data_IF_669577534333
#
_entry.id   IF_669577534333
#
_cell.length_a   1.000
_cell.length_b   1.000
_cell.length_c   1.000
_cell.angle_alpha   90.00
_cell.angle_beta   90.00
_cell.angle_gamma   90.00
#
_symmetry.space_group_name_H-M   'P 1'
#
loop_
_entity.id
_entity.type
_entity.pdbx_description
1 polymer ?
#
# COMPACT_ATOMS: atom_id res chain seq x y z
N UNK A 1 -7.83 -12.50 -19.68
CA UNK A 1 -8.16 -11.36 -18.56
C UNK A 1 -6.86 -11.48 -18.03
N UNK A 2 -5.89 -10.18 -17.80
CA UNK A 2 -5.32 -9.85 -16.90
C UNK A 2 -5.67 -9.82 -15.59
N UNK A 3 -5.97 -10.76 -14.16
CA UNK A 3 -6.26 -9.81 -12.68
C UNK A 3 -5.10 -9.49 -12.44
N UNK A 4 -5.59 -8.17 -11.92
CA UNK A 4 -4.55 -7.89 -10.77
C UNK A 4 -4.31 -9.07 -9.29
N UNK A 5 -3.44 -8.90 -8.49
CA UNK A 5 -3.64 -9.67 -7.42
C UNK A 5 -4.61 -8.81 -6.45
N UNK A 6 -5.50 -9.32 -5.46
CA UNK A 6 -6.33 -9.02 -4.68
C UNK A 6 -5.37 -8.09 -3.49
N UNK A 7 -6.02 -6.77 -3.30
CA UNK A 7 -5.34 -6.00 -2.10
C UNK A 7 -5.20 -6.63 -0.85
N UNK A 8 -4.27 -7.30 -0.09
CA UNK A 8 -3.95 -7.58 1.29
C UNK A 8 -4.33 -6.65 2.73
N UNK A 9 -5.16 -5.46 1.80
CA UNK A 9 -5.81 -4.27 2.77
C UNK A 9 -7.26 -4.65 2.76
N UNK A 10 -8.04 -4.96 3.39
CA UNK A 10 -9.61 -4.65 3.15
C UNK A 10 -10.58 -3.19 3.40
N UNK A 11 -10.00 -2.84 4.53
CA UNK A 11 -10.23 -1.39 4.50
C UNK A 11 -9.14 -0.56 5.11
N UNK A 12 -8.99 1.18 4.88
CA UNK A 12 -8.50 1.74 5.88
C UNK A 12 -9.24 2.98 5.95
N UNK A 13 -9.17 3.73 7.65
CA UNK A 13 -10.17 4.66 8.61
C UNK A 13 -9.21 5.94 8.75
N UNK A 14 -9.79 6.57 8.95
CA UNK A 14 -8.97 7.76 9.04
C UNK A 14 -10.13 8.12 10.03
N UNK A 15 -10.02 8.24 11.92
CA UNK A 15 -10.35 9.11 12.42
C UNK A 15 -10.23 10.36 12.81
N UNK A 16 -11.23 11.44 12.36
CA UNK A 16 -11.42 12.81 12.21
C UNK A 16 -10.99 13.71 13.34
N UNK A 17 -11.18 12.76 14.68
CA UNK A 17 -10.90 13.76 16.07
C UNK A 17 -9.84 13.62 16.48
N UNK A 18 -9.09 12.05 16.88
CA UNK A 18 -8.08 12.07 17.13
C UNK A 18 -6.47 12.17 16.44
N UNK A 19 -6.96 12.02 14.74
CA UNK A 19 -6.06 12.00 13.31
C UNK A 19 -5.10 10.19 13.27
N UNK A 20 -5.75 9.11 13.94
CA UNK A 20 -5.04 7.96 14.04
C UNK A 20 -5.73 7.26 12.85
N UNK A 21 -5.14 6.28 11.99
CA UNK A 21 -5.17 5.92 10.90
C UNK A 21 -5.51 4.85 11.46
N UNK A 22 -6.59 4.07 11.01
CA UNK A 22 -6.18 2.42 11.13
C UNK A 22 -6.64 1.56 9.20
N UNK A 23 -6.10 0.65 9.74
CA UNK A 23 -5.65 -0.34 8.48
C UNK A 23 -6.24 -1.55 8.82
N UNK A 24 -7.25 -2.06 7.91
CA UNK A 24 -7.36 -3.53 8.47
C UNK A 24 -6.71 -4.50 7.22
N UNK A 25 -6.50 -5.66 7.45
CA UNK A 25 -6.16 -6.51 6.88
C UNK A 25 -6.94 -7.67 6.39
N UNK A 26 -7.18 -8.81 5.44
CA UNK A 26 -7.95 -9.94 5.16
C UNK A 26 -7.72 -10.84 6.55
N UNK A 27 -6.52 -10.58 6.87
CA UNK A 27 -5.84 -11.36 7.95
C UNK A 27 -5.35 -10.54 9.20
N UNK A 28 -6.45 -10.50 10.26
CA UNK A 28 -6.49 -9.64 10.96
C UNK A 28 -5.57 -9.34 12.16
N UNK A 29 -4.25 -10.62 11.79
CA UNK A 29 -3.20 -10.58 12.57
C UNK A 29 -2.22 -9.59 12.20
N UNK A 30 -2.74 -8.30 11.59
CA UNK A 30 -1.98 -7.68 10.22
C UNK A 30 -2.34 -6.49 11.00
N UNK A 31 -3.84 -6.34 11.18
CA UNK A 31 -4.24 -5.47 11.16
C UNK A 31 -3.35 -4.24 12.25
N UNK A 32 -2.91 -2.86 11.71
CA UNK A 32 -2.20 -1.98 12.70
C UNK A 32 -3.16 -0.64 12.51
N UNK A 33 -2.38 0.03 13.42
CA UNK A 33 -3.46 1.50 13.71
C UNK A 33 -1.95 2.31 13.73
N UNK A 34 -1.76 3.63 12.94
CA UNK A 34 -0.84 4.48 12.45
C UNK A 34 -0.92 6.01 13.60
N UNK A 35 -0.26 6.90 14.06
CA UNK A 35 -0.39 8.38 13.79
C UNK A 35 0.40 8.97 12.80
N UNK A 36 -0.74 10.24 12.08
CA UNK A 36 -0.68 10.54 11.03
C UNK A 36 0.98 10.92 10.41
N UNK A 37 1.63 10.89 11.37
CA UNK A 37 2.85 10.91 10.85
C UNK A 37 4.16 9.69 10.56
N UNK A 38 3.35 8.83 11.66
CA UNK A 38 3.98 7.35 11.11
C UNK A 38 3.13 6.86 9.26
N UNK A 39 1.91 7.44 9.35
CA UNK A 39 1.74 7.17 8.18
C UNK A 39 2.26 7.66 7.06
N UNK A 40 2.03 8.83 7.20
CA UNK A 40 3.02 9.81 6.29
C UNK A 40 4.52 8.96 5.85
N UNK A 41 5.28 8.42 6.60
CA UNK A 41 6.18 7.85 6.64
C UNK A 41 5.78 6.42 5.83
N UNK A 42 5.09 5.84 6.20
CA UNK A 42 4.51 4.48 5.12
C UNK A 42 4.28 5.02 3.81
N UNK A 43 4.01 5.91 3.61
CA UNK A 43 3.53 6.15 2.17
C UNK A 43 4.28 6.87 1.52
N UNK A 44 5.34 7.56 2.29
CA UNK A 44 6.65 7.96 1.03
C UNK A 44 7.35 6.97 0.96
N UNK A 45 7.73 5.84 1.99
CA UNK A 45 8.28 4.53 2.25
C UNK A 45 7.82 3.46 0.89
N UNK A 46 6.37 3.51 0.87
CA UNK A 46 5.92 2.82 -0.08
C UNK A 46 5.93 3.54 -1.39
N UNK A 47 5.37 4.93 -1.90
CA UNK A 47 5.78 5.54 -3.01
C UNK A 47 7.41 5.17 -3.64
N UNK A 48 7.98 5.18 -3.14
CA UNK A 48 9.71 4.96 -3.04
C UNK A 48 9.78 3.57 -3.87
N UNK A 49 9.37 3.09 -2.78
CA UNK A 49 9.60 1.21 -3.23
C UNK A 49 8.63 1.51 -4.65
N UNK A 50 7.93 1.45 -5.21
CA UNK A 50 6.80 1.85 -6.03
C UNK A 50 7.75 1.84 -7.03
N UNK A 51 8.11 3.21 -7.07
CA UNK A 51 8.85 3.89 -8.08
C UNK A 51 10.13 3.17 -8.46
N UNK A 52 11.05 2.92 -7.55
CA UNK A 52 11.98 1.18 -7.68
C UNK A 52 11.38 0.12 -8.81
N UNK A 53 10.43 -0.70 -8.22
CA UNK A 53 9.92 -2.30 -8.77
C UNK A 53 9.81 -1.79 -10.01
N UNK A 54 8.53 -0.75 -10.18
CA UNK A 54 7.80 0.16 -11.45
C UNK A 54 9.09 0.96 -12.23
N UNK A 55 10.33 1.06 -12.22
CA UNK A 55 11.21 1.73 -13.05
C UNK A 55 11.97 1.28 -14.31
N UNK A 56 11.89 -0.42 -13.60
CA UNK A 56 12.32 -1.06 -15.47
C UNK A 56 11.14 -1.21 -16.38
N UNK A 57 10.12 -1.00 -15.92
CA UNK A 57 8.51 -0.91 -16.55
C UNK A 57 8.42 0.35 -17.44
N UNK A 58 9.02 1.46 -16.79
CA UNK A 58 8.96 2.38 -17.67
C UNK A 58 10.44 2.40 -19.04
N UNK A 59 11.27 1.72 -18.82
CA UNK A 59 12.20 1.83 -19.68
C UNK A 59 11.93 0.71 -20.75
N UNK A 60 11.78 -0.53 -20.09
CA UNK A 60 10.64 -1.55 -21.17
C UNK A 60 9.79 -2.62 -20.99
N UNK A 61 8.60 -1.85 -20.77
CA UNK A 61 7.44 -2.08 -20.58
C UNK A 61 7.16 -3.88 -20.90
N UNK A 62 8.16 -4.76 -20.98
CA UNK A 62 7.80 -6.44 -20.50
C UNK A 62 6.94 -6.76 -19.00
N UNK A 63 5.54 -6.42 -19.59
CA UNK A 63 4.96 -7.08 -18.72
C UNK A 63 4.99 -8.00 -17.87
N UNK A 64 4.45 -8.73 -16.87
CA UNK A 64 4.51 -10.13 -16.42
C UNK A 64 3.80 -10.94 -16.91
N UNK A 65 4.25 -11.68 -17.73
CA UNK A 65 4.10 -12.83 -18.76
C UNK A 65 4.77 -14.20 -18.18
N UNK A 66 4.25 -13.94 -17.43
CA UNK A 66 4.58 -15.94 -16.64
C UNK A 66 3.19 -16.19 -16.00
#
# INVERSE_FOLDING_TARGET
MVRLPDSPVSSMQECLECGSISVKFWNSNYDRSYTRDEWNTVLESGREVLRKILAPVKEDPKFFYD
#
